data_IF_823012044373
#
_entry.id   IF_823012044373
#
_cell.length_a   1.000
_cell.length_b   1.000
_cell.length_c   1.000
_cell.angle_alpha   90.00
_cell.angle_beta   90.00
_cell.angle_gamma   90.00
#
_symmetry.space_group_name_H-M   'P 1'
#
loop_
_entity.id
_entity.type
_entity.pdbx_description
1 polymer ?
#
# COMPACT_ATOMS: atom_id res chain seq x y z
N UNK A 1 3.70 -21.59 9.41
CA UNK A 1 3.35 -20.80 10.68
C UNK A 1 2.11 -19.40 10.37
N UNK A 2 0.64 -19.71 10.37
CA UNK A 2 -0.13 -18.44 10.32
C UNK A 2 0.07 -17.23 11.14
N UNK A 3 0.26 -16.43 10.49
CA UNK A 3 0.39 -15.08 10.97
C UNK A 3 -0.56 -14.30 10.79
N UNK A 4 -1.43 -14.20 12.04
CA UNK A 4 -2.93 -13.93 12.29
C UNK A 4 -2.93 -12.65 13.28
N UNK A 5 -4.20 -11.55 13.55
CA UNK A 5 -4.30 -10.66 14.33
C UNK A 5 -5.70 -10.27 13.73
N UNK A 6 -6.34 -9.10 14.37
CA UNK A 6 -7.85 -8.44 14.03
C UNK A 6 -7.62 -6.83 14.06
N UNK A 7 -7.53 -6.10 13.05
CA UNK A 7 -8.17 -4.88 12.83
C UNK A 7 -9.69 -4.78 12.81
N UNK A 8 -10.06 -3.72 13.68
CA UNK A 8 -11.21 -3.29 13.64
C UNK A 8 -12.49 -4.77 13.71
N UNK A 9 -11.90 -5.51 14.28
CA UNK A 9 -12.76 -6.94 14.42
C UNK A 9 -12.70 -7.94 13.10
N UNK A 10 -11.68 -7.41 12.09
CA UNK A 10 -11.64 -8.45 11.11
C UNK A 10 -10.13 -8.81 11.35
N UNK A 11 -9.94 -10.38 10.99
CA UNK A 11 -8.54 -10.85 11.58
C UNK A 11 -7.83 -10.18 9.57
N UNK A 12 -6.67 -9.96 10.00
CA UNK A 12 -5.60 -10.04 9.34
C UNK A 12 -4.61 -11.23 9.67
N UNK A 13 -4.60 -11.68 8.13
CA UNK A 13 -3.05 -12.79 8.34
C UNK A 13 -2.38 -12.91 7.03
N UNK A 14 -1.27 -13.13 6.80
CA UNK A 14 -0.31 -13.28 5.49
C UNK A 14 -1.52 -14.06 4.34
N UNK A 15 -2.38 -14.96 4.27
CA UNK A 15 -3.38 -15.34 3.90
C UNK A 15 -4.33 -14.71 3.26
N UNK A 16 -4.52 -13.78 3.92
CA UNK A 16 -5.70 -12.58 3.54
C UNK A 16 -5.41 -11.37 2.57
N UNK A 17 -4.55 -11.69 2.39
CA UNK A 17 -3.58 -10.67 1.24
C UNK A 17 -3.41 -11.41 -0.33
N UNK A 18 -3.32 -12.51 0.35
CA UNK A 18 -3.41 -14.07 -1.14
C UNK A 18 -4.69 -14.36 -1.52
N UNK A 19 -5.85 -14.21 -0.62
CA UNK A 19 -6.63 -14.80 -1.06
C UNK A 19 -7.23 -14.08 -2.57
N UNK A 20 -7.39 -15.28 -3.29
CA UNK A 20 -7.78 -14.88 -4.91
C UNK A 20 -6.67 -15.01 -5.80
N UNK A 21 -5.45 -14.67 -5.04
CA UNK A 21 -4.09 -14.57 -6.05
C UNK A 21 -3.91 -14.81 -7.39
N UNK A 22 -4.59 -16.24 -7.21
CA UNK A 22 -5.03 -17.09 -8.28
C UNK A 22 -5.83 -16.67 -9.44
N UNK A 23 -6.67 -16.01 -9.50
CA UNK A 23 -7.41 -15.12 -10.16
C UNK A 23 -6.99 -13.92 -10.91
N UNK A 24 -5.54 -13.20 -10.20
CA UNK A 24 -5.10 -11.72 -10.42
C UNK A 24 -3.77 -11.98 -11.62
N UNK A 25 -3.83 -11.43 -12.04
CA UNK A 25 -2.88 -10.78 -13.41
C UNK A 25 -1.41 -10.72 -12.72
N UNK A 26 -0.81 -11.77 -12.64
CA UNK A 26 0.79 -11.07 -11.51
C UNK A 26 1.97 -10.37 -12.73
N UNK A 27 2.53 -9.35 -12.40
CA UNK A 27 3.94 -8.57 -12.48
C UNK A 27 4.49 -8.84 -11.73
N UNK A 28 5.90 -9.86 -12.35
CA UNK A 28 6.81 -9.75 -11.15
C UNK A 28 7.75 -8.72 -11.95
N UNK A 29 8.60 -7.87 -10.78
CA UNK A 29 9.45 -6.64 -11.47
C UNK A 29 10.72 -7.49 -11.06
N UNK A 30 11.18 -8.03 -12.10
CA UNK A 30 12.78 -8.60 -11.94
C UNK A 30 13.95 -7.25 -12.13
N UNK A 31 13.57 -6.18 -11.98
CA UNK A 31 14.78 -5.39 -11.79
C UNK A 31 14.26 -4.20 -11.17
N UNK A 32 15.34 -2.82 -10.76
CA UNK A 32 15.13 -2.29 -9.58
C UNK A 32 14.34 -0.62 -10.50
N UNK A 33 13.82 -1.08 -12.03
CA UNK A 33 13.17 -0.18 -12.15
C UNK A 33 11.80 0.43 -11.86
N UNK A 34 11.09 -0.17 -10.95
CA UNK A 34 10.07 0.12 -9.77
C UNK A 34 10.76 0.51 -8.44
N UNK A 35 12.08 0.56 -8.36
CA UNK A 35 12.87 0.49 -7.13
C UNK A 35 12.27 -0.18 -6.10
N UNK A 36 11.55 -0.03 -4.97
CA UNK A 36 11.77 -1.11 -3.76
C UNK A 36 10.20 -2.43 -4.54
N UNK A 37 9.38 -2.10 -5.44
CA UNK A 37 8.31 -2.81 -5.37
C UNK A 37 8.51 -4.27 -6.66
N UNK A 38 8.65 -5.43 -5.98
CA UNK A 38 8.58 -6.44 -6.78
C UNK A 38 7.82 -7.52 -7.50
N UNK A 39 6.43 -7.25 -6.64
CA UNK A 39 5.63 -7.92 -7.26
C UNK A 39 4.29 -6.62 -7.41
N UNK A 40 3.34 -6.76 -8.57
CA UNK A 40 1.85 -5.67 -8.61
C UNK A 40 1.32 -7.18 -9.01
N UNK A 41 -0.28 -7.02 -8.84
CA UNK A 41 -1.40 -8.34 -8.62
C UNK A 41 -2.79 -7.37 -9.56
N UNK A 42 -2.82 -7.34 -10.37
CA UNK A 42 -3.94 -6.70 -10.79
C UNK A 42 -5.26 -7.33 -11.66
N UNK A 43 -6.51 -6.88 -11.03
CA UNK A 43 -7.53 -7.70 -11.60
C UNK A 43 -7.70 -7.60 -13.05
N UNK A 44 -7.97 -8.90 -13.76
CA UNK A 44 -7.77 -8.74 -15.07
C UNK A 44 -8.56 -8.09 -16.21
N UNK A 45 -9.69 -7.51 -15.84
CA UNK A 45 -10.36 -6.95 -16.39
C UNK A 45 -10.36 -5.51 -16.42
N UNK A 46 -10.80 -4.59 -15.17
CA UNK A 46 -10.49 -3.04 -14.78
C UNK A 46 -8.81 -2.73 -14.92
N UNK A 47 -7.85 -4.11 -14.51
CA UNK A 47 -6.32 -3.64 -14.81
C UNK A 47 -6.30 -2.95 -13.34
N UNK A 48 -7.15 -2.46 -12.51
CA UNK A 48 -6.69 -1.76 -11.06
C UNK A 48 -5.97 -2.53 -10.57
N UNK A 49 -5.03 -2.15 -9.56
CA UNK A 49 -4.17 -2.87 -8.67
C UNK A 49 -4.92 -3.47 -7.50
N UNK A 50 -4.79 -4.53 -7.15
CA UNK A 50 -5.31 -5.44 -6.02
C UNK A 50 -4.72 -5.27 -4.97
N UNK A 51 -3.44 -5.44 -5.33
CA UNK A 51 -2.09 -6.13 -4.30
C UNK A 51 -0.70 -5.84 -4.66
N UNK A 52 0.25 -5.46 -4.21
CA UNK A 52 1.62 -4.90 -4.23
C UNK A 52 2.38 -5.83 -2.87
N UNK A 53 3.44 -6.36 -3.00
CA UNK A 53 5.11 -7.28 -2.46
C UNK A 53 5.73 -5.97 -2.59
N UNK A 54 6.38 -5.12 -1.67
CA UNK A 54 7.77 -4.36 -1.83
C UNK A 54 8.48 -4.79 -0.89
N UNK A 55 9.93 -4.67 -1.24
CA UNK A 55 11.08 -4.77 -0.46
C UNK A 55 11.76 -3.98 -0.41
N UNK A 56 11.81 -2.78 0.57
CA UNK A 56 12.69 -1.78 0.86
C UNK A 56 13.91 -2.18 2.05
N UNK A 57 14.70 -1.53 1.34
CA UNK A 57 16.33 -1.58 1.23
C UNK A 57 16.75 -0.07 1.88
N UNK A 58 17.57 0.05 2.53
CA UNK A 58 18.29 1.65 2.33
C UNK A 58 18.69 2.35 1.70
N UNK A 59 19.12 1.22 -0.03
CA UNK A 59 19.69 1.58 -1.48
C UNK A 59 18.40 2.28 -2.18
N UNK A 60 17.02 2.34 -1.30
CA UNK A 60 15.65 2.58 -2.06
C UNK A 60 14.90 3.84 -1.27
N UNK A 61 15.79 3.99 -0.16
CA UNK A 61 15.22 5.35 0.92
C UNK A 61 15.68 6.44 0.14
N UNK A 62 14.44 7.25 0.03
CA UNK A 62 14.91 8.83 -0.85
C UNK A 62 14.79 8.48 -2.59
N UNK A 63 14.76 8.02 -3.16
CA UNK A 63 15.12 7.21 -4.50
C UNK A 63 13.66 7.33 -5.52
N UNK A 64 12.62 7.58 -4.62
CA UNK A 64 11.50 7.74 -5.77
C UNK A 64 11.01 8.85 -6.44
N UNK A 65 10.65 8.75 -6.94
CA UNK A 65 9.48 9.74 -8.43
C UNK A 65 8.31 11.02 -7.31
N UNK A 66 8.32 11.84 -8.00
CA UNK A 66 6.92 12.32 -8.01
C UNK A 66 5.84 12.08 -8.62
N UNK A 67 4.82 12.39 -9.02
CA UNK A 67 3.90 12.08 -9.80
C UNK A 67 3.60 12.67 -11.02
N UNK A 68 4.12 11.98 -12.26
CA UNK A 68 4.27 12.47 -13.66
C UNK A 68 2.99 13.25 -13.73
N UNK A 69 2.94 13.98 -14.37
CA UNK A 69 1.90 14.73 -15.53
C UNK A 69 1.28 14.05 -16.38
N UNK A 70 1.91 12.87 -16.70
CA UNK A 70 0.82 11.87 -17.40
C UNK A 70 0.33 10.85 -16.92
N UNK A 71 1.04 10.21 -15.88
CA UNK A 71 0.30 9.84 -14.38
C UNK A 71 -1.31 10.28 -14.00
N UNK A 72 -0.66 11.98 -13.65
CA UNK A 72 -1.56 12.61 -12.92
C UNK A 72 -2.91 12.59 -14.05
N UNK A 73 -2.55 12.71 -15.29
CA UNK A 73 -3.65 13.43 -15.85
C UNK A 73 -4.34 11.90 -16.26
N UNK A 74 -3.70 10.49 -16.46
CA UNK A 74 -4.57 9.14 -16.41
C UNK A 74 -5.50 9.09 -15.32
N UNK A 75 -4.73 9.40 -13.81
CA UNK A 75 -5.54 8.82 -12.62
C UNK A 75 -6.64 9.59 -12.64
N UNK A 76 -7.11 10.92 -13.17
CA UNK A 76 -7.95 12.09 -13.07
C UNK A 76 -9.38 11.99 -14.15
N UNK A 77 -8.65 11.38 -14.92
CA UNK A 77 -9.74 10.91 -16.36
C UNK A 77 -10.21 9.89 -16.26
N UNK A 78 -9.12 8.81 -16.05
CA UNK A 78 -9.98 7.51 -16.01
C UNK A 78 -9.43 6.36 -14.20
N UNK A 79 -9.95 6.84 -13.26
CA UNK A 79 -9.83 6.85 -11.70
C UNK A 79 -10.58 6.60 -10.92
N UNK A 80 -12.15 7.02 -12.00
CA UNK A 80 -13.10 7.53 -10.53
C UNK A 80 -12.28 9.12 -9.57
N UNK A 81 -11.52 9.67 -9.92
CA UNK A 81 -10.76 10.31 -9.01
C UNK A 81 -12.09 11.57 -8.87
N UNK A 82 -12.41 12.22 -7.64
CA UNK A 82 -13.00 13.07 -7.38
C UNK A 82 -12.59 13.87 -6.46
N UNK A 83 -13.33 15.23 -6.90
CA UNK A 83 -13.02 16.65 -5.56
C UNK A 83 -12.57 16.29 -4.56
N UNK A 84 -11.23 17.18 -4.02
CA UNK A 84 -11.04 17.11 -2.98
C UNK A 84 -9.70 15.72 -3.18
N UNK A 85 -9.63 14.73 -3.76
CA UNK A 85 -8.30 14.09 -3.82
C UNK A 85 -7.13 14.43 -4.39
N UNK A 86 -5.68 13.55 -4.38
CA UNK A 86 -4.52 13.88 -4.29
C UNK A 86 -4.33 12.08 -4.54
N UNK A 87 -3.16 12.61 -5.70
CA UNK A 87 -2.18 10.84 -6.46
C UNK A 87 -1.38 10.99 -5.49
N UNK A 88 -2.51 9.81 -4.77
CA UNK A 88 -1.26 9.35 -3.47
C UNK A 88 -0.69 7.91 -4.17
N UNK A 89 0.78 7.70 -3.40
CA UNK A 89 1.18 6.83 -3.46
C UNK A 89 1.23 5.85 -3.19
N UNK A 90 1.31 4.22 -3.52
CA UNK A 90 1.22 2.84 -2.53
C UNK A 90 2.24 2.98 -2.03
N UNK A 91 3.09 2.67 -2.65
CA UNK A 91 4.42 2.64 -2.00
C UNK A 91 4.96 4.36 -1.99
N UNK A 92 5.36 4.87 -0.74
CA UNK A 92 5.40 6.30 -0.68
C UNK A 92 6.43 6.27 -1.48
N UNK A 93 6.96 7.42 -1.90
CA UNK A 93 8.19 8.17 -2.33
C UNK A 93 9.74 8.38 -2.03
N UNK A 94 9.22 8.46 -0.41
CA UNK A 94 10.72 8.42 -0.09
C UNK A 94 11.43 7.18 0.54
N UNK A 95 10.20 5.77 0.31
CA UNK A 95 10.28 4.75 0.34
C UNK A 95 10.94 3.80 -1.25
N UNK A 96 11.54 5.15 -2.11
CA UNK A 96 11.57 4.19 -3.20
C UNK A 96 10.86 3.91 -4.12
N UNK A 97 9.28 4.50 -3.99
CA UNK A 97 8.13 4.13 -4.52
C UNK A 97 7.80 5.41 -6.01
N UNK A 98 8.26 4.75 -7.31
CA UNK A 98 7.67 5.39 -8.05
C UNK A 98 6.74 6.31 -8.62
N UNK A 99 6.67 7.74 -8.72
CA UNK A 99 5.35 8.38 -9.23
C UNK A 99 5.42 8.44 -10.69
N UNK A 100 5.90 7.85 -11.76
CA UNK A 100 6.20 7.73 -12.69
C UNK A 100 5.80 6.38 -13.48
N UNK A 101 4.52 5.64 -12.78
CA UNK A 101 3.96 4.36 -13.14
C UNK A 101 2.31 4.52 -12.62
N UNK A 102 1.62 4.46 -13.13
CA UNK A 102 0.44 4.65 -12.74
C UNK A 102 -0.15 3.43 -11.53
N UNK A 103 0.57 2.19 -11.83
CA UNK A 103 0.36 0.88 -10.70
C UNK A 103 0.79 1.22 -9.42
N UNK A 104 1.73 1.95 -9.17
CA UNK A 104 1.96 2.68 -7.68
C UNK A 104 1.32 4.15 -7.37
N UNK A 105 0.60 4.22 -8.06
CA UNK A 105 -0.69 5.60 -7.71
C UNK A 105 -2.03 5.01 -7.73
N UNK A 106 -2.52 5.95 -6.86
CA UNK A 106 -4.24 5.80 -6.69
C UNK A 106 -4.89 6.97 -6.15
N UNK A 107 -6.20 7.53 -6.57
CA UNK A 107 -7.01 8.73 -6.10
C UNK A 107 -7.29 8.24 -4.96
N UNK A 108 -6.91 9.61 -3.67
CA UNK A 108 -6.62 9.61 -2.61
C UNK A 108 -7.34 10.52 -1.86
N UNK A 109 -8.23 10.55 -1.10
CA UNK A 109 -8.49 11.74 -0.55
C UNK A 109 -7.21 12.93 0.10
N UNK A 110 -7.16 14.02 0.13
CA UNK A 110 -6.09 14.53 0.50
C UNK A 110 -6.18 15.01 2.04
N UNK A 111 -6.99 14.84 2.56
CA UNK A 111 -6.74 15.03 3.78
C UNK A 111 -6.19 13.47 4.92
N UNK A 112 -6.67 12.50 4.51
CA UNK A 112 -6.09 11.36 4.66
C UNK A 112 -4.85 10.93 4.02
N UNK A 113 -4.48 11.34 3.01
CA UNK A 113 -2.96 11.20 2.59
C UNK A 113 -1.78 12.41 3.66
N UNK A 114 -2.33 13.30 4.28
CA UNK A 114 -1.39 13.94 5.12
C UNK A 114 -1.32 13.74 6.68
N UNK A 115 -1.91 12.52 7.23
CA UNK A 115 -2.21 11.91 8.37
C UNK A 115 -0.85 10.73 8.68
N UNK A 116 -1.94 9.76 8.66
CA UNK A 116 -1.33 8.19 9.06
C UNK A 116 -0.36 7.80 7.98
N UNK A 117 -0.39 8.01 7.11
CA UNK A 117 0.19 7.43 5.52
C UNK A 117 1.82 7.65 6.62
N UNK A 118 1.93 9.28 6.78
CA UNK A 118 3.67 10.24 7.55
C UNK A 118 3.88 9.14 8.64
N UNK A 119 2.75 8.66 9.68
CA UNK A 119 3.65 8.14 10.50
C UNK A 119 4.04 6.58 10.25
N UNK A 120 3.05 5.85 9.56
CA UNK A 120 3.94 4.87 9.09
C UNK A 120 4.89 4.81 7.94
N UNK A 121 4.95 5.67 6.99
CA UNK A 121 6.17 5.99 6.52
C UNK A 121 7.30 6.40 7.12
N UNK A 122 7.31 7.49 8.15
CA UNK A 122 8.18 7.15 9.28
C UNK A 122 9.06 6.32 9.72
N UNK A 123 7.66 5.49 10.37
CA UNK A 123 8.38 4.28 10.83
C UNK A 123 9.34 3.06 9.96
N UNK A 124 8.45 2.94 8.73
CA UNK A 124 9.50 2.01 7.85
C UNK A 124 11.41 2.72 7.22
N UNK A 125 10.87 4.14 7.32
CA UNK A 125 11.91 5.23 6.83
C UNK A 125 12.88 5.16 8.32
N UNK A 126 12.65 4.78 8.84
CA UNK A 126 13.79 4.51 10.74
C UNK A 126 14.01 3.61 10.53
N UNK A 127 13.60 2.22 10.49
CA UNK A 127 13.74 1.17 10.29
C UNK A 127 14.79 0.54 9.79
N UNK A 128 14.70 0.93 8.06
CA UNK A 128 15.59 0.54 6.85
C UNK A 128 16.80 1.70 7.39
N UNK A 129 16.92 2.63 8.05
CA UNK A 129 17.60 3.68 8.14
C UNK A 129 18.47 3.40 9.69
N UNK A 130 17.99 2.58 10.70
CA UNK A 130 18.90 2.92 11.89
C UNK A 130 19.76 1.82 11.75
N UNK A 131 20.08 0.39 10.74
CA UNK A 131 20.60 -1.02 11.19
C UNK A 131 21.54 -0.71 9.69
N UNK A 132 22.40 -1.59 9.92
CA UNK A 132 23.50 -1.84 8.39
C UNK A 132 22.65 -3.39 8.29
N UNK A 133 22.04 -3.42 6.88
CA UNK A 133 21.47 -4.50 6.40
C UNK A 133 20.25 -4.60 6.85
N UNK A 134 19.24 -3.94 7.76
CA UNK A 134 18.15 -4.31 7.95
C UNK A 134 17.07 -3.87 6.49
N UNK A 135 15.96 -4.32 6.67
CA UNK A 135 14.60 -4.20 5.73
C UNK A 135 13.35 -4.29 6.11
N UNK A 136 12.18 -3.80 5.20
CA UNK A 136 10.86 -3.74 5.54
C UNK A 136 10.76 -4.75 3.99
N UNK A 137 9.40 -5.99 4.55
CA UNK A 137 8.63 -6.32 3.45
C UNK A 137 7.35 -5.85 4.00
N UNK A 138 6.81 -4.81 2.59
CA UNK A 138 5.61 -4.43 2.59
C UNK A 138 4.56 -5.32 2.19
N UNK A 139 3.49 -5.62 1.81
CA UNK A 139 2.21 -6.07 1.84
C UNK A 139 1.24 -5.43 1.36
N UNK A 140 0.68 -4.99 0.41
CA UNK A 140 -0.14 -3.41 0.50
C UNK A 140 -1.79 -4.02 -0.58
N UNK A 141 -2.80 -4.11 0.09
CA UNK A 141 -3.90 -4.32 -0.83
C UNK A 141 -5.18 -3.22 -0.47
N UNK A 142 -5.57 -3.01 -1.80
CA UNK A 142 -6.42 -1.90 -1.99
C UNK A 142 -7.96 -2.86 -2.03
N UNK A 143 -8.57 -2.51 -1.33
CA UNK A 143 -10.54 -3.20 -1.34
C UNK A 143 -10.91 -1.89 -2.32
N UNK A 144 -11.97 -2.41 -3.02
CA UNK A 144 -13.01 -1.38 -4.11
C UNK A 144 -14.11 -2.05 -4.03
N UNK A 145 -15.43 -0.94 -3.75
CA UNK A 145 -16.69 -1.13 -3.79
C UNK A 145 -17.27 -2.00 -5.13
N UNK A 146 -17.17 -3.14 -5.37
CA UNK A 146 -18.13 -3.76 -6.44
C UNK A 146 -19.32 -4.40 -5.68
N UNK A 147 -19.66 -3.53 -4.56
CA UNK A 147 -21.68 -4.05 -4.39
C UNK A 147 -22.52 -3.15 -5.43
N UNK A 148 -21.89 -2.32 -6.21
CA UNK A 148 -23.04 -1.30 -7.43
C UNK A 148 -23.08 -1.62 -7.88
N UNK A 149 -23.52 -2.58 -8.86
CA UNK A 149 -23.66 -2.71 -10.07
C UNK A 149 -23.77 -1.93 -11.28
N UNK A 150 -22.73 -1.42 -11.48
CA UNK A 150 -22.69 0.14 -12.06
C UNK A 150 -21.82 -0.47 -13.02
N UNK A 151 -22.38 0.30 -14.41
CA UNK A 151 -21.94 0.27 -15.74
C UNK A 151 -20.43 0.65 -16.25
N UNK A 152 -19.72 1.15 -14.73
CA UNK A 152 -18.84 1.64 -14.77
C UNK A 152 -17.69 0.88 -13.73
N UNK A 153 -16.17 0.09 -14.20
CA UNK A 153 -15.77 -0.29 -12.81
C UNK A 153 -15.17 0.60 -11.74
N UNK A 154 -14.92 0.37 -11.04
CA UNK A 154 -14.87 1.10 -10.17
C UNK A 154 -13.34 0.84 -9.71
N UNK A 155 -12.15 2.53 -10.04
CA UNK A 155 -11.21 2.08 -10.00
C UNK A 155 -10.14 3.20 -8.78
N UNK A 156 -11.12 3.68 -7.96
CA UNK A 156 -10.72 4.23 -6.84
C UNK A 156 -11.31 3.32 -5.89
N UNK A 157 -9.84 2.62 -4.98
CA UNK A 157 -10.25 2.10 -3.59
C UNK A 157 -11.03 2.48 -2.50
N UNK A 158 -11.77 2.13 -1.93
CA UNK A 158 -12.30 2.88 -0.97
C UNK A 158 -11.63 2.57 0.50
N UNK A 159 -10.47 1.53 0.68
CA UNK A 159 -9.89 0.95 1.79
C UNK A 159 -8.56 0.98 1.55
N UNK A 160 -7.28 0.89 1.88
CA UNK A 160 -6.28 0.34 1.94
C UNK A 160 -5.30 -0.01 2.74
N UNK A 161 -4.56 -1.22 2.79
CA UNK A 161 -4.50 -1.89 3.73
C UNK A 161 -2.70 -2.52 3.55
N UNK A 162 -1.86 -1.63 4.78
CA UNK A 162 -0.55 -2.03 4.72
C UNK A 162 -0.54 -3.23 5.61
N UNK A 163 0.03 -4.66 5.23
CA UNK A 163 0.67 -5.08 6.22
C UNK A 163 2.40 -5.27 6.32
N UNK A 164 3.27 -4.82 7.25
CA UNK A 164 4.86 -4.12 7.30
C UNK A 164 5.27 -5.16 8.27
N UNK A 165 6.43 -6.33 7.43
CA UNK A 165 7.07 -6.67 7.92
C UNK A 165 8.71 -6.65 8.40
N UNK A 166 8.99 -6.00 9.86
CA UNK A 166 10.45 -5.58 9.92
C UNK A 166 11.38 -6.58 10.21
N UNK A 167 12.27 -6.70 8.94
CA UNK A 167 13.52 -7.31 9.36
C UNK A 167 15.05 -6.72 9.64
N UNK A 168 15.55 -7.66 10.29
CA UNK A 168 16.74 -7.61 10.86
C UNK A 168 17.72 -7.55 9.98
N UNK A 169 19.19 -7.87 9.82
CA UNK A 169 20.44 -7.54 9.15
C UNK A 169 20.48 -9.06 8.72
N UNK A 170 19.46 -9.79 8.99
CA UNK A 170 19.90 -11.65 9.21
C UNK A 170 18.83 -11.70 8.64
N UNK A 171 17.23 -11.10 8.07
CA UNK A 171 16.02 -11.33 7.36
C UNK A 171 15.34 -11.86 8.79
N UNK A 172 15.54 -11.90 9.39
CA UNK A 172 14.85 -12.42 11.27
C UNK A 172 13.68 -11.28 10.90
N UNK A 173 12.42 -11.49 11.19
CA UNK A 173 11.23 -11.15 11.55
C UNK A 173 11.42 -10.49 13.17
N UNK A 174 11.23 -8.93 13.38
CA UNK A 174 11.59 -8.33 14.48
C UNK A 174 10.00 -7.91 15.01
N UNK A 175 9.53 -7.51 14.08
CA UNK A 175 8.37 -7.15 14.32
C UNK A 175 7.55 -7.10 12.91
N UNK A 176 6.40 -7.01 13.24
CA UNK A 176 4.66 -7.11 12.18
C UNK A 176 4.09 -5.95 12.55
N UNK A 177 3.78 -5.01 11.61
CA UNK A 177 2.27 -4.00 12.02
C UNK A 177 1.47 -4.26 10.78
N UNK A 178 -0.36 -3.99 10.99
CA UNK A 178 -1.01 -3.95 9.85
C UNK A 178 -1.46 -2.25 10.10
N UNK A 179 -1.38 -1.75 9.46
CA UNK A 179 -2.53 -0.27 9.25
C UNK A 179 -3.30 -0.33 8.19
N UNK A 180 -4.62 0.14 8.61
CA UNK A 180 -5.66 0.40 7.64
C UNK A 180 -6.15 1.42 7.81
N UNK A 181 -6.21 1.96 6.54
CA UNK A 181 -6.86 3.43 6.07
C UNK A 181 -8.14 3.34 5.12
N UNK A 182 -9.17 4.29 5.82
CA UNK A 182 -9.98 4.11 4.64
C UNK A 182 -10.27 5.56 3.86
N UNK A 183 -10.30 5.09 2.55
CA UNK A 183 -10.08 6.23 1.52
C UNK A 183 -12.03 6.65 1.34
N UNK A 184 -12.46 7.53 1.68
CA UNK A 184 -13.48 8.44 1.61
C UNK A 184 -14.08 9.07 0.46
N UNK A 185 -15.00 9.14 -0.29
CA UNK A 185 -14.97 9.98 -1.24
C UNK A 185 -15.55 11.75 -1.27
N UNK A 186 -16.12 11.81 -0.04
CA UNK A 186 -15.97 12.87 0.87
C UNK A 186 -15.30 13.44 1.67
N UNK A 187 -14.87 14.60 1.84
CA UNK A 187 -14.39 14.81 3.37
C UNK A 187 -14.68 14.81 4.57
N UNK A 188 -14.46 13.58 5.49
CA UNK A 188 -14.84 13.24 6.58
C UNK A 188 -15.53 14.18 7.02
N UNK A 189 -17.17 14.76 7.51
CA UNK A 189 -17.33 15.63 8.55
C UNK A 189 -16.70 15.43 9.58
N UNK A 190 -16.40 14.42 10.24
CA UNK A 190 -15.43 14.40 11.70
C UNK A 190 -14.31 13.67 11.51
N UNK A 191 -13.46 14.33 11.99
CA UNK A 191 -12.11 13.70 12.36
C UNK A 191 -11.87 12.04 12.43
N UNK A 192 -12.51 10.74 11.45
CA UNK A 192 -12.01 9.79 11.57
C UNK A 192 -10.76 9.80 10.87
N UNK A 193 -9.50 10.18 11.71
CA UNK A 193 -8.10 9.18 11.39
C UNK A 193 -7.77 8.97 13.19
N UNK A 194 -8.56 7.45 12.89
CA UNK A 194 -7.94 6.88 14.14
C UNK A 194 -7.07 6.19 13.46
N UNK A 195 -5.71 6.27 14.14
CA UNK A 195 -4.44 5.34 13.94
C UNK A 195 -5.04 4.19 14.10
N UNK A 196 -5.28 2.93 13.50
CA UNK A 196 -5.78 1.56 13.63
C UNK A 196 -4.52 0.80 13.62
N UNK A 197 -3.18 0.57 13.89
CA UNK A 197 -2.08 0.38 14.07
C UNK A 197 -2.00 -1.16 15.11
N UNK A 198 -1.65 -1.78 14.49
CA UNK A 198 -1.95 -3.38 14.97
C UNK A 198 -0.54 -3.82 15.08
N UNK A 199 0.03 -4.36 15.97
CA UNK A 199 1.36 -4.90 16.48
C UNK A 199 1.00 -6.19 16.51
N UNK A 200 1.41 -7.48 15.69
CA UNK A 200 1.07 -8.48 15.53
C UNK A 200 2.16 -9.11 16.38
N UNK A 201 1.80 -10.25 16.83
CA UNK A 201 3.24 -10.73 18.34
C UNK A 201 3.88 -11.90 17.21
N UNK A 202 5.01 -12.05 16.80
CA UNK A 202 5.67 -12.71 16.60
C UNK A 202 5.97 -13.90 17.92
N UNK A 203 5.16 -14.87 17.15
CA UNK A 203 5.54 -16.01 18.32
C UNK A 203 7.05 -17.09 18.17
N UNK A 204 7.74 -16.64 19.15
CA UNK A 204 9.07 -17.70 18.93
C UNK A 204 8.56 -18.72 18.83
N UNK A 205 9.65 -19.91 18.08
CA UNK A 205 9.26 -20.97 18.32
C UNK A 205 9.33 -22.19 19.49
#
# INVERSE_FOLDING_TARGET
>A
MGLSGTVNGKEINKNLFYENANKLEVCHINNDAMGSIKEIYTEPNSKRVQYIYAVIHRRHLDTGSEVSKKCRKILKESYNYVEGDACGHIIARRLGGTGNDIKNLFPQNSQVNNTTYKSMEARVYNHVKSGTGCYTEMHVRLDYDDSNNHSTIEKRPYRIIYLIVFKDAHGQTIRIEADCEENPKSSPTDKLATENVVVLSVSEP
#
